data_IF_927167166516
#
_entry.id   IF_927167166516
#
_cell.length_a   1.000
_cell.length_b   1.000
_cell.length_c   1.000
_cell.angle_alpha   90.00
_cell.angle_beta   90.00
_cell.angle_gamma   90.00
#
_symmetry.space_group_name_H-M   'P 1'
#
loop_
_entity.id
_entity.type
_entity.pdbx_description
1 polymer ?
#
# COMPACT_ATOMS: atom_id res chain seq x y z
N UNK A 1 84.19 -2.69 -22.06
CA UNK A 1 83.06 -2.29 -22.67
C UNK A 1 81.95 -3.00 -22.88
N UNK A 2 80.66 -2.80 -23.30
CA UNK A 2 79.68 -3.46 -23.46
C UNK A 2 78.81 -4.22 -22.16
N UNK A 3 78.45 -3.78 -21.12
CA UNK A 3 77.56 -4.12 -20.15
C UNK A 3 76.34 -2.86 -19.82
N UNK A 4 76.91 -1.88 -20.89
CA UNK A 4 75.34 -0.56 -20.98
C UNK A 4 74.03 -0.74 -21.79
N UNK A 5 73.95 -2.31 -22.86
CA UNK A 5 73.30 -2.20 -24.08
C UNK A 5 72.23 -3.44 -23.54
N UNK A 6 71.61 -4.00 -22.34
CA UNK A 6 70.78 -4.75 -22.55
C UNK A 6 69.57 -4.52 -20.78
N UNK A 7 69.91 -3.23 -20.37
CA UNK A 7 68.71 -2.68 -19.67
C UNK A 7 67.28 -1.88 -20.64
N UNK A 8 67.62 -1.79 -22.02
CA UNK A 8 66.33 -1.54 -22.49
C UNK A 8 65.29 -2.92 -22.95
N UNK A 9 65.63 -3.97 -22.32
CA UNK A 9 64.84 -4.97 -22.51
C UNK A 9 63.83 -5.14 -21.30
N UNK A 10 64.04 -4.36 -20.30
CA UNK A 10 63.38 -4.63 -18.96
C UNK A 10 62.44 -3.23 -18.61
N UNK A 11 61.85 -2.57 -19.88
CA UNK A 11 61.26 -0.99 -19.21
C UNK A 11 59.42 -1.35 -20.29
N UNK A 12 59.38 -2.68 -20.72
CA UNK A 12 58.18 -2.71 -21.99
C UNK A 12 57.00 -3.95 -20.95
N UNK A 13 56.67 -3.65 -19.48
CA UNK A 13 55.33 -4.30 -19.26
C UNK A 13 55.11 -3.78 -18.24
N UNK A 14 54.71 -2.34 -18.35
CA UNK A 14 53.83 -1.69 -17.55
C UNK A 14 52.47 -2.02 -17.78
N UNK A 15 52.09 -3.09 -17.29
CA UNK A 15 50.25 -2.69 -17.57
C UNK A 15 49.83 -2.02 -16.63
N UNK A 16 49.49 -0.80 -17.43
CA UNK A 16 48.47 0.43 -16.47
C UNK A 16 47.06 -0.47 -16.42
N UNK A 17 46.57 -1.34 -15.54
CA UNK A 17 45.24 -1.00 -15.15
C UNK A 17 44.86 0.04 -15.03
N UNK A 18 43.75 0.53 -16.63
CA UNK A 18 42.84 1.31 -16.60
C UNK A 18 41.73 0.55 -15.21
N UNK A 19 41.68 1.59 -14.05
CA UNK A 19 40.35 1.44 -13.78
C UNK A 19 39.27 1.63 -13.93
N UNK A 20 38.87 0.46 -14.54
CA UNK A 20 37.54 0.27 -15.24
C UNK A 20 36.44 1.48 -13.90
N UNK A 21 36.32 2.96 -13.90
CA UNK A 21 35.09 3.26 -13.46
C UNK A 21 33.81 3.03 -13.47
N UNK A 22 32.99 1.69 -12.90
CA UNK A 22 31.99 1.09 -12.89
C UNK A 22 31.21 2.60 -12.48
N UNK A 23 30.63 3.28 -13.66
CA UNK A 23 29.26 4.27 -13.25
C UNK A 23 28.50 3.77 -12.51
N UNK A 24 28.58 4.23 -10.99
CA UNK A 24 27.56 3.68 -10.12
C UNK A 24 25.81 4.46 -10.45
N UNK A 25 24.95 3.88 -10.93
CA UNK A 25 23.63 4.36 -11.77
C UNK A 25 23.43 5.25 -10.04
N UNK A 26 23.26 6.21 -10.15
CA UNK A 26 22.97 6.92 -9.47
C UNK A 26 21.23 7.45 -9.50
N UNK A 27 20.19 6.02 -8.91
CA UNK A 27 18.96 6.34 -9.27
C UNK A 27 18.71 7.87 -8.30
N UNK A 28 17.74 8.16 -9.40
CA UNK A 28 17.64 9.77 -9.19
C UNK A 28 16.76 10.02 -8.25
N UNK A 29 16.15 10.88 -7.31
CA UNK A 29 15.24 10.86 -6.44
C UNK A 29 14.07 11.96 -6.98
N UNK A 30 12.70 11.45 -7.20
CA UNK A 30 11.48 11.96 -7.61
C UNK A 30 10.91 13.05 -6.78
N UNK A 31 10.90 12.09 -5.86
CA UNK A 31 9.79 13.00 -4.13
C UNK A 31 11.07 12.16 -3.23
N UNK A 32 10.44 13.24 -1.63
CA UNK A 32 11.18 12.67 -0.20
C UNK A 32 9.89 12.98 0.62
N UNK A 33 9.74 11.87 1.33
CA UNK A 33 8.86 11.66 2.11
C UNK A 33 9.54 11.42 4.00
N UNK A 34 9.32 12.63 4.55
CA UNK A 34 9.83 12.48 5.79
C UNK A 34 11.46 12.12 5.16
N UNK A 35 12.02 11.20 5.61
CA UNK A 35 13.45 10.62 5.90
C UNK A 35 13.70 9.11 4.43
N UNK A 36 12.27 9.05 3.76
CA UNK A 36 12.14 7.90 2.92
C UNK A 36 12.46 8.46 1.47
N UNK A 37 13.26 8.21 0.68
CA UNK A 37 13.30 8.92 -0.86
C UNK A 37 12.54 8.04 -1.94
N UNK A 38 11.75 8.16 -3.10
CA UNK A 38 11.32 7.81 -3.75
C UNK A 38 12.08 8.33 -4.95
N UNK A 39 12.12 6.88 -5.37
CA UNK A 39 13.56 6.50 -6.70
C UNK A 39 12.72 6.91 -7.87
N UNK A 40 13.20 7.26 -9.20
CA UNK A 40 13.14 6.88 -10.34
C UNK A 40 12.93 5.78 -10.97
N UNK A 41 13.62 4.50 -10.31
CA UNK A 41 13.67 3.58 -10.58
C UNK A 41 11.81 2.60 -9.82
N UNK A 42 11.87 3.13 -8.62
CA UNK A 42 10.39 2.92 -8.20
C UNK A 42 9.66 3.36 -9.05
N UNK A 43 9.49 4.34 -9.45
CA UNK A 43 8.31 4.87 -10.44
C UNK A 43 8.20 3.76 -11.34
N UNK A 44 9.49 3.90 -12.34
CA UNK A 44 9.95 2.83 -13.41
C UNK A 44 8.90 1.57 -13.17
N UNK A 45 9.39 0.82 -11.99
CA UNK A 45 8.90 -0.22 -11.57
C UNK A 45 7.68 -0.38 -11.38
N UNK A 46 7.14 0.23 -10.56
CA UNK A 46 5.44 0.30 -10.28
C UNK A 46 4.38 0.86 -11.89
N UNK A 47 5.24 1.63 -12.54
CA UNK A 47 4.79 1.99 -13.94
C UNK A 47 4.61 1.55 -15.01
N UNK A 48 5.56 0.65 -14.89
CA UNK A 48 5.87 -0.53 -16.39
C UNK A 48 4.59 -0.81 -16.69
N UNK A 49 4.13 -1.31 -16.77
CA UNK A 49 2.52 -2.09 -17.34
C UNK A 49 2.01 -1.00 -17.96
N UNK A 50 1.66 0.48 -16.75
CA UNK A 50 1.00 1.21 -17.65
C UNK A 50 1.55 2.02 -18.99
N UNK A 51 2.85 2.14 -18.43
CA UNK A 51 4.06 2.87 -19.52
C UNK A 51 3.97 2.39 -21.08
N UNK A 52 3.92 1.15 -20.85
CA UNK A 52 3.82 0.17 -22.04
C UNK A 52 2.70 0.29 -22.65
N UNK A 53 1.69 -0.02 -21.79
CA UNK A 53 0.31 0.44 -22.04
C UNK A 53 -0.30 1.62 -23.30
N UNK A 54 0.47 2.81 -22.67
CA UNK A 54 0.47 4.09 -22.72
C UNK A 54 1.27 4.34 -24.16
N UNK A 55 2.29 3.96 -24.22
CA UNK A 55 3.43 4.02 -25.62
C UNK A 55 2.96 2.94 -26.50
N UNK A 56 1.87 2.02 -26.61
CA UNK A 56 1.52 1.01 -27.24
C UNK A 56 0.11 1.61 -27.81
N UNK A 57 -0.75 2.34 -27.04
CA UNK A 57 -2.19 2.60 -27.63
C UNK A 57 -2.35 4.08 -28.00
N UNK A 58 -1.77 4.94 -27.11
CA UNK A 58 -2.25 6.21 -27.06
C UNK A 58 -1.57 6.84 -28.72
N UNK A 59 -2.43 7.73 -28.73
CA UNK A 59 -2.04 8.43 -30.09
C UNK A 59 -1.19 9.16 -30.13
N UNK A 60 -0.15 9.30 -30.69
CA UNK A 60 1.38 10.14 -31.07
C UNK A 60 1.08 11.99 -30.17
N UNK A 61 0.11 12.41 -30.47
CA UNK A 61 -0.35 13.36 -30.45
C UNK A 61 -0.67 13.93 -28.77
N UNK A 62 -1.06 12.74 -28.07
CA UNK A 62 -1.27 12.87 -26.60
C UNK A 62 -0.54 11.68 -25.82
N UNK A 63 0.56 11.09 -26.20
CA UNK A 63 1.42 10.13 -25.60
C UNK A 63 2.09 10.74 -24.56
N UNK A 64 2.74 11.74 -24.64
CA UNK A 64 3.49 12.35 -23.82
C UNK A 64 2.94 13.10 -22.69
N UNK A 65 1.58 13.27 -23.18
CA UNK A 65 0.70 14.03 -21.82
C UNK A 65 -0.14 13.12 -20.74
N UNK A 66 0.01 11.94 -21.52
CA UNK A 66 -0.63 10.83 -20.45
C UNK A 66 0.26 9.89 -19.82
N UNK A 67 1.84 9.82 -20.78
CA UNK A 67 2.69 9.78 -19.49
C UNK A 67 3.35 10.77 -18.62
N UNK A 68 3.12 11.70 -18.56
CA UNK A 68 3.18 12.24 -17.90
C UNK A 68 2.02 12.52 -16.44
N UNK A 69 0.49 12.84 -16.47
CA UNK A 69 -0.35 11.80 -15.81
C UNK A 69 -0.11 10.76 -15.61
N UNK A 70 0.38 9.27 -16.11
CA UNK A 70 0.87 8.40 -15.28
C UNK A 70 1.67 8.48 -14.21
N UNK A 71 2.81 9.43 -14.49
CA UNK A 71 3.94 9.10 -13.89
C UNK A 71 3.61 10.06 -12.76
N UNK A 72 2.79 11.11 -12.45
CA UNK A 72 2.47 11.98 -11.55
C UNK A 72 1.65 10.95 -10.67
N UNK A 73 0.43 10.20 -10.92
CA UNK A 73 -0.20 9.30 -10.51
C UNK A 73 0.57 8.31 -9.92
N UNK A 74 1.34 7.74 -10.19
CA UNK A 74 2.34 6.63 -9.96
C UNK A 74 3.04 7.16 -8.49
N UNK A 75 3.68 8.07 -8.90
CA UNK A 75 4.54 9.07 -7.59
C UNK A 75 3.58 9.51 -6.57
N UNK A 76 2.42 9.77 -6.70
CA UNK A 76 1.30 10.41 -5.37
C UNK A 76 1.02 8.79 -4.99
N UNK A 77 0.92 7.93 -5.36
CA UNK A 77 0.71 6.16 -5.04
C UNK A 77 1.40 6.11 -4.08
N UNK A 78 2.80 6.00 -4.44
CA UNK A 78 4.56 5.67 -3.73
C UNK A 78 4.41 6.96 -2.84
N UNK A 79 4.30 8.00 -2.77
CA UNK A 79 4.40 8.97 -1.61
C UNK A 79 2.94 8.24 -0.27
N UNK A 80 2.05 8.47 -1.02
CA UNK A 80 0.59 8.08 0.15
C UNK A 80 0.82 6.61 0.82
N UNK A 81 1.38 5.42 -0.08
CA UNK A 81 2.22 4.04 0.65
C UNK A 81 3.43 4.62 1.52
N UNK A 82 4.15 5.38 1.15
CA UNK A 82 5.04 5.44 2.10
C UNK A 82 4.42 6.14 3.34
N UNK A 83 3.65 7.35 3.29
CA UNK A 83 2.80 7.89 4.54
C UNK A 83 2.25 6.30 5.56
N UNK A 84 1.82 6.11 4.59
CA UNK A 84 0.47 5.25 5.49
C UNK A 84 1.51 3.61 6.08
N UNK A 85 2.59 3.15 5.69
CA UNK A 85 3.70 2.34 6.02
C UNK A 85 4.22 3.05 7.65
N UNK A 86 4.45 4.45 7.40
CA UNK A 86 5.18 5.04 8.31
C UNK A 86 4.45 5.16 9.70
N UNK A 87 3.05 5.67 8.88
CA UNK A 87 1.97 5.98 10.52
C UNK A 87 1.49 4.56 10.80
N UNK A 88 1.87 4.33 10.17
CA UNK A 88 1.31 2.24 10.70
C UNK A 88 2.13 1.79 11.45
N UNK A 89 3.52 2.00 11.14
CA UNK A 89 4.76 1.55 11.68
C UNK A 89 5.09 2.40 13.36
N UNK A 90 5.13 4.18 13.29
CA UNK A 90 4.48 5.06 14.41
C UNK A 90 3.88 4.16 15.47
N UNK A 91 2.63 4.27 15.03
CA UNK A 91 1.22 3.38 15.84
C UNK A 91 1.62 1.93 16.37
N UNK A 92 2.55 0.96 15.79
CA UNK A 92 3.12 -0.08 15.96
C UNK A 92 1.19 -1.09 15.70
N UNK A 93 1.08 -0.54 14.16
CA UNK A 93 -0.42 -1.46 13.44
C UNK A 93 0.77 -2.14 12.50
N UNK A 94 0.75 -3.76 12.79
CA UNK A 94 1.22 -4.59 11.58
C UNK A 94 0.25 -5.49 11.42
N UNK A 95 0.62 -6.27 10.39
CA UNK A 95 -0.27 -7.39 9.82
C UNK A 95 0.16 -8.80 9.91
N UNK A 96 -0.07 -9.58 10.70
CA UNK A 96 -0.01 -10.96 10.99
C UNK A 96 -0.23 -11.87 9.73
N UNK A 97 1.00 -12.89 9.61
CA UNK A 97 0.81 -13.72 8.06
C UNK A 97 -1.13 -14.47 8.21
N UNK A 98 -1.27 -14.91 9.74
CA UNK A 98 -3.25 -15.24 10.04
C UNK A 98 -3.90 -14.42 9.32
N UNK A 99 -3.91 -13.27 9.40
CA UNK A 99 -4.48 -11.97 8.98
C UNK A 99 -4.65 -12.67 7.51
N UNK A 100 -3.63 -12.66 7.02
CA UNK A 100 -3.43 -13.04 4.91
C UNK A 100 -3.65 -13.95 4.58
N UNK A 101 -3.39 -15.17 5.36
CA UNK A 101 -4.57 -16.53 5.29
C UNK A 101 -6.08 -16.16 5.55
N UNK A 102 -6.50 -15.49 6.57
CA UNK A 102 -7.71 -15.58 6.65
C UNK A 102 -8.36 -14.54 5.61
N UNK A 103 -8.24 -13.71 5.10
CA UNK A 103 -8.72 -12.53 4.09
C UNK A 103 -8.54 -13.39 3.11
N UNK A 104 -7.45 -14.12 2.33
CA UNK A 104 -6.96 -14.63 0.88
C UNK A 104 -8.22 -15.67 1.03
N UNK A 105 -8.32 -16.49 2.05
CA UNK A 105 -10.09 -17.36 2.03
C UNK A 105 -11.42 -16.51 2.04
N UNK A 106 -11.33 -15.77 2.92
CA UNK A 106 -12.47 -15.17 2.55
C UNK A 106 -13.20 -14.71 0.75
N UNK A 107 -11.75 -14.02 0.32
CA UNK A 107 -11.80 -13.66 -0.96
C UNK A 107 -12.23 -14.87 -1.91
N UNK A 108 -11.76 -15.99 -1.73
CA UNK A 108 -11.72 -17.51 -2.20
C UNK A 108 -13.34 -17.70 -2.29
N UNK A 109 -13.61 -17.74 -0.78
CA UNK A 109 -15.08 -18.09 -0.71
C UNK A 109 -16.56 -17.18 -1.24
N UNK A 110 -15.82 -15.57 -1.19
CA UNK A 110 -16.30 -14.26 -1.38
C UNK A 110 -16.89 -14.94 -3.50
N UNK A 111 -15.83 -15.29 -4.15
CA UNK A 111 -15.76 -15.35 -5.56
C UNK A 111 -16.28 -16.84 -5.97
N UNK A 112 -16.21 -17.62 -4.80
CA UNK A 112 -16.71 -19.22 -5.23
C UNK A 112 -15.33 -19.58 -5.99
N UNK A 113 -14.17 -19.09 -5.83
CA UNK A 113 -13.23 -20.04 -6.24
C UNK A 113 -12.54 -21.03 -5.78
N UNK A 114 -12.32 -22.31 -5.81
CA UNK A 114 -11.44 -23.00 -5.64
C UNK A 114 -9.56 -22.60 -5.55
N UNK A 115 -8.77 -23.19 -4.98
CA UNK A 115 -7.77 -22.96 -5.11
C UNK A 115 -7.01 -23.13 -6.57
N UNK A 116 -7.76 -24.17 -7.28
CA UNK A 116 -7.19 -24.27 -8.73
C UNK A 116 -7.31 -23.01 -9.42
N UNK A 117 -8.77 -22.83 -9.14
CA UNK A 117 -9.21 -21.37 -9.81
C UNK A 117 -8.58 -20.13 -9.61
N UNK A 118 -8.18 -20.09 -8.30
CA UNK A 118 -7.44 -19.07 -7.92
C UNK A 118 -5.73 -18.88 -8.13
N UNK A 119 -4.93 -20.13 -8.55
CA UNK A 119 -4.13 -20.51 -9.40
C UNK A 119 -4.70 -19.84 -10.70
N UNK A 120 -5.40 -20.45 -11.57
CA UNK A 120 -5.75 -20.11 -13.05
C UNK A 120 -5.45 -18.11 -12.98
N UNK A 121 -6.26 -17.68 -11.99
CA UNK A 121 -6.27 -16.40 -11.83
C UNK A 121 -5.34 -15.51 -12.06
N UNK A 122 -4.23 -15.87 -10.82
CA UNK A 122 -3.14 -15.56 -10.78
C UNK A 122 -2.11 -15.80 -11.82
N UNK A 123 -2.29 -16.58 -12.70
CA UNK A 123 -1.57 -16.88 -14.30
C UNK A 123 -2.18 -15.75 -15.17
N UNK A 124 -3.79 -16.17 -14.91
CA UNK A 124 -3.55 -14.61 -15.97
C UNK A 124 -4.12 -13.46 -15.65
N UNK A 125 -3.73 -12.79 -14.32
CA UNK A 125 -3.49 -11.00 -14.13
C UNK A 125 -1.74 -11.18 -13.91
N UNK A 126 -1.17 -12.13 -14.61
CA UNK A 126 0.63 -12.00 -14.55
C UNK A 126 0.71 -12.18 -12.95
N UNK A 127 0.18 -12.00 -11.88
CA UNK A 127 0.82 -12.09 -10.26
C UNK A 127 1.27 -13.09 -9.83
N UNK A 128 2.26 -13.02 -8.88
CA UNK A 128 2.85 -14.08 -8.24
C UNK A 128 2.27 -14.23 -7.05
N UNK A 129 1.82 -15.65 -6.32
CA UNK A 129 1.31 -15.73 -5.33
C UNK A 129 1.96 -14.56 -4.08
N UNK A 130 3.48 -14.61 -4.32
CA UNK A 130 4.03 -13.65 -3.03
C UNK A 130 3.16 -12.01 -3.27
N UNK A 131 3.33 -11.27 -4.79
CA UNK A 131 2.77 -10.28 -4.93
C UNK A 131 1.65 -10.21 -4.48
N UNK A 132 0.32 -10.94 -4.59
CA UNK A 132 -0.55 -11.09 -4.37
C UNK A 132 -1.02 -10.44 -2.39
N UNK A 133 -0.51 -11.40 -1.81
CA UNK A 133 -0.36 -11.65 -0.52
C UNK A 133 0.04 -10.35 0.09
N UNK A 134 1.02 -9.74 -0.77
CA UNK A 134 1.73 -8.50 -0.14
C UNK A 134 0.63 -7.29 -0.73
N UNK A 135 -0.44 -7.38 -1.26
CA UNK A 135 -1.61 -6.56 -1.63
C UNK A 135 -2.08 -6.54 -0.40
N UNK A 136 -2.77 -8.10 -0.24
CA UNK A 136 -3.56 -8.17 0.51
C UNK A 136 -3.41 -7.42 1.99
N UNK A 137 -1.54 -7.93 2.37
CA UNK A 137 -1.35 -6.92 3.36
C UNK A 137 -1.44 -5.49 3.77
N UNK A 138 -1.07 -5.08 2.05
CA UNK A 138 -1.42 -3.44 2.42
C UNK A 138 -2.89 -2.72 2.12
N UNK A 139 -3.87 -4.21 1.97
CA UNK A 139 -4.94 -3.30 2.09
C UNK A 139 -5.43 -4.12 3.33
N UNK A 140 -5.29 -4.35 4.52
CA UNK A 140 -5.48 -5.33 5.79
C UNK A 140 -4.78 -3.86 6.27
N UNK A 141 -3.54 -3.45 6.19
CA UNK A 141 -3.03 -2.47 6.85
C UNK A 141 -3.64 -0.92 6.84
N UNK A 142 -3.99 -1.01 5.92
CA UNK A 142 -5.06 0.19 5.49
C UNK A 142 -6.52 0.03 6.14
N UNK A 143 -6.84 -0.47 6.33
CA UNK A 143 -8.08 -0.95 6.99
C UNK A 143 -7.88 -0.84 8.60
N UNK A 144 -6.66 -1.43 9.26
CA UNK A 144 -6.55 -1.41 10.62
C UNK A 144 -6.43 0.09 10.93
N UNK A 145 -5.80 0.88 10.14
CA UNK A 145 -5.33 2.15 10.13
C UNK A 145 -6.19 3.13 10.33
N UNK A 146 -7.13 3.22 9.24
CA UNK A 146 -8.69 3.79 9.54
C UNK A 146 -9.41 3.51 10.36
N UNK A 147 -9.14 2.64 10.70
CA UNK A 147 -10.57 2.20 12.21
C UNK A 147 -9.90 2.21 13.03
N UNK A 148 -8.64 2.59 13.39
CA UNK A 148 -8.03 3.08 14.13
C UNK A 148 -7.90 4.32 14.46
N UNK A 149 -7.66 5.21 13.50
CA UNK A 149 -7.99 6.89 13.37
C UNK A 149 -9.70 6.98 14.32
N UNK A 150 -10.25 6.06 13.48
CA UNK A 150 -12.11 6.46 13.58
C UNK A 150 -12.34 5.95 14.75
N UNK A 151 -12.06 5.45 15.40
CA UNK A 151 -12.24 4.83 17.00
C UNK A 151 -11.93 5.41 18.21
N UNK A 152 -10.23 6.34 17.72
CA UNK A 152 -10.01 6.90 18.55
C UNK A 152 -10.58 8.53 18.31
N UNK A 153 -11.24 9.28 16.88
CA UNK A 153 -11.99 10.58 17.43
C UNK A 153 -13.60 10.14 17.98
N UNK A 154 -13.91 8.74 17.68
CA UNK A 154 -15.22 8.64 18.25
C UNK A 154 -15.49 9.00 20.17
N UNK A 155 -15.40 9.46 20.16
CA UNK A 155 -15.58 9.93 21.52
C UNK A 155 -17.16 10.44 22.21
N UNK A 156 -17.65 9.65 22.24
CA UNK A 156 -19.25 9.81 22.47
C UNK A 156 -19.32 10.27 24.22
N UNK A 157 -20.19 11.43 24.12
CA UNK A 157 -19.45 12.20 25.57
C UNK A 157 -21.22 11.60 26.53
N UNK A 158 -20.68 11.23 27.50
CA UNK A 158 -21.87 10.45 28.22
C UNK A 158 -23.33 10.99 28.44
N UNK A 159 -23.07 12.30 27.57
CA UNK A 159 -24.37 13.58 27.34
C UNK A 159 -24.94 13.76 27.00
N UNK A 160 -24.33 12.21 25.58
CA UNK A 160 -25.42 12.43 23.92
C UNK A 160 -25.69 10.90 24.55
N UNK A 161 -25.18 10.30 25.43
CA UNK A 161 -25.76 8.72 25.64
C UNK A 161 -27.48 8.80 26.67
N UNK A 162 -27.02 9.60 27.35
CA UNK A 162 -28.00 10.22 28.66
C UNK A 162 -29.17 11.27 27.79
N UNK A 163 -29.07 12.07 26.81
CA UNK A 163 -30.56 12.54 25.83
C UNK A 163 -30.85 11.31 24.97
N UNK A 164 -29.77 10.29 24.56
CA UNK A 164 -30.77 9.49 23.79
C UNK A 164 -31.82 8.66 24.28
N UNK A 165 -31.19 8.28 25.50
CA UNK A 165 -32.16 7.30 26.70
C UNK A 165 -33.19 8.46 27.11
N UNK A 166 -33.25 9.44 27.25
CA UNK A 166 -34.13 10.63 27.80
C UNK A 166 -35.24 10.94 26.59
N UNK A 167 -34.71 11.03 25.67
CA UNK A 167 -35.91 10.96 24.26
C UNK A 167 -36.19 9.84 23.63
N UNK A 168 -35.40 8.14 23.71
CA UNK A 168 -36.68 7.50 23.58
C UNK A 168 -37.68 6.96 25.09
N UNK A 169 -37.14 7.04 25.88
CA UNK A 169 -37.59 6.65 26.75
C UNK A 169 -39.06 7.34 27.47
N UNK A 170 -38.80 8.90 27.15
CA UNK A 170 -40.01 9.70 27.38
C UNK A 170 -40.92 9.68 26.50
N UNK A 171 -40.59 9.00 24.93
CA UNK A 171 -41.44 8.53 23.82
C UNK A 171 -42.44 7.04 23.68
N UNK A 172 -41.72 6.28 25.10
CA UNK A 172 -42.66 4.93 24.85
C UNK A 172 -43.00 4.85 26.51
N UNK A 173 -43.05 5.71 27.53
CA UNK A 173 -43.70 5.84 28.63
C UNK A 173 -44.80 7.04 28.74
N UNK A 174 -44.58 7.72 27.31
CA UNK A 174 -45.69 8.41 27.69
C UNK A 174 -47.39 8.06 26.53
N UNK A 175 -47.23 6.84 26.00
CA UNK A 175 -48.57 6.07 25.19
C UNK A 175 -49.21 4.83 26.15
N UNK A 176 -49.00 5.19 27.19
CA UNK A 176 -49.13 3.50 28.07
C UNK A 176 -50.13 3.95 29.05
N UNK A 177 -49.79 5.27 30.09
CA UNK A 177 -50.95 5.22 30.81
C UNK A 177 -52.24 6.44 30.98
N UNK A 178 -52.41 6.21 29.80
CA UNK A 178 -53.73 6.73 29.05
C UNK A 178 -54.86 6.27 29.29
N UNK A 179 -54.88 4.46 29.17
CA UNK A 179 -56.02 3.22 28.54
C UNK A 179 -55.98 2.33 30.16
N UNK A 180 -56.70 1.65 30.35
CA UNK A 180 -56.86 0.69 31.17
C UNK A 180 -56.02 0.56 32.66
N UNK A 181 -56.90 0.36 33.59
CA UNK A 181 -57.86 -0.13 34.30
C UNK A 181 -57.88 -0.22 35.18
N UNK A 182 -58.33 0.32 36.38
CA UNK A 182 -58.64 -0.27 38.20
C UNK A 182 -59.30 -0.82 38.05
N UNK A 183 -58.92 -2.25 38.31
CA UNK A 183 -59.44 -3.19 39.26
C UNK A 183 -58.24 -4.41 39.64
N UNK A 184 -59.06 -5.02 40.31
CA UNK A 184 -58.44 -6.38 41.25
C UNK A 184 -57.10 -6.17 42.14
N UNK A 185 -57.13 -5.91 43.38
CA UNK A 185 -56.37 -6.82 44.40
C UNK A 185 -57.58 -6.42 45.70
N UNK A 186 -57.86 -6.79 46.35
CA UNK A 186 -58.83 -7.42 47.13
C UNK A 186 -59.43 -9.08 47.23
N UNK A 187 -58.86 -9.70 47.85
CA UNK A 187 -59.25 -10.93 48.57
C UNK A 187 -58.18 -11.41 49.40
#
# INVERSE_FOLDING_TARGET
MKIRWLYILLTLLSVTHTPVARSEIIDSSVAVVNEDVITLSDVNRIGEAIFRQITEEAPPEQREEALKQARKKIITQLIENKLLTQQAAALHISVAEAEIDRAQKQVLQRNGFTDEDFKAELKNTGLSQAQYRETLREQILRSKLINYEVRSKVVVPDEEIQRYFEQQYSKETGKEAGAEGYSFYSS
#
